data_IF_071443322550
#
_entry.id   IF_071443322550
#
_cell.length_a   1.000
_cell.length_b   1.000
_cell.length_c   1.000
_cell.angle_alpha   90.00
_cell.angle_beta   90.00
_cell.angle_gamma   90.00
#
_symmetry.space_group_name_H-M   'P 1'
#
loop_
_entity.id
_entity.type
_entity.pdbx_description
1 polymer ?
#
# COMPACT_ATOMS: atom_id res chain seq x y z
N UNK A 1 57.55 19.56 10.20
CA UNK A 1 56.95 18.66 9.57
C UNK A 1 55.23 18.60 9.19
N UNK A 2 55.13 18.85 8.21
CA UNK A 2 53.84 19.72 7.84
C UNK A 2 53.10 17.97 7.85
N UNK A 3 51.64 17.29 8.32
CA UNK A 3 50.82 16.51 8.33
C UNK A 3 50.13 16.44 7.34
N UNK A 4 49.93 15.90 6.06
CA UNK A 4 48.74 16.45 5.33
C UNK A 4 47.73 15.20 5.78
N UNK A 5 46.66 16.12 5.92
CA UNK A 5 45.21 15.88 6.17
C UNK A 5 44.77 15.33 4.57
N UNK A 6 44.40 14.01 4.43
CA UNK A 6 43.54 13.62 3.37
C UNK A 6 42.12 14.07 3.84
N UNK A 7 41.07 14.45 3.35
CA UNK A 7 39.76 14.99 3.77
C UNK A 7 39.58 13.67 2.73
N UNK A 8 38.79 12.60 2.85
CA UNK A 8 37.62 11.81 2.25
C UNK A 8 36.58 12.47 1.73
N UNK A 9 35.67 13.18 0.94
CA UNK A 9 34.75 13.39 0.76
C UNK A 9 34.09 12.41 0.08
N UNK A 10 33.42 11.42 1.03
CA UNK A 10 32.25 10.47 0.48
C UNK A 10 31.18 10.99 -0.67
N UNK A 11 31.47 11.44 -1.96
CA UNK A 11 29.98 11.34 -2.74
C UNK A 11 28.95 10.30 -2.20
N UNK A 12 28.37 10.58 -1.68
CA UNK A 12 26.96 9.94 -1.35
C UNK A 12 26.03 9.81 -3.14
N UNK A 13 26.44 8.62 -3.66
CA UNK A 13 25.43 7.92 -4.77
C UNK A 13 23.93 8.30 -4.33
N UNK A 14 23.17 9.22 -5.29
CA UNK A 14 21.86 8.85 -5.20
C UNK A 14 21.45 7.55 -4.89
N UNK A 15 20.63 6.73 -3.70
CA UNK A 15 20.37 5.90 -3.58
C UNK A 15 18.74 5.92 -4.38
N UNK A 16 19.04 5.60 -5.99
CA UNK A 16 17.85 5.41 -7.06
C UNK A 16 16.68 4.51 -6.14
N UNK A 17 15.41 5.05 -5.87
CA UNK A 17 14.40 4.56 -5.21
C UNK A 17 13.40 4.31 -6.31
N UNK A 18 12.56 2.92 -6.96
CA UNK A 18 11.54 3.35 -7.58
C UNK A 18 10.43 3.12 -6.67
N UNK A 19 9.41 3.79 -7.49
CA UNK A 19 8.08 4.76 -6.89
C UNK A 19 7.01 4.04 -7.49
N UNK A 20 6.25 3.22 -6.65
CA UNK A 20 4.93 2.47 -6.89
C UNK A 20 3.67 3.16 -6.40
N UNK A 21 2.66 2.62 -6.89
CA UNK A 21 1.17 3.32 -6.65
C UNK A 21 0.15 1.77 -6.42
N UNK A 22 -0.65 1.89 -5.79
CA UNK A 22 -1.62 1.21 -5.54
C UNK A 22 -2.81 1.53 -5.20
N UNK A 23 -3.69 0.95 -5.23
CA UNK A 23 -5.58 1.05 -4.44
C UNK A 23 -6.09 -0.12 -4.33
N UNK A 24 -7.19 -0.21 -3.36
CA UNK A 24 -7.92 -0.92 -3.44
C UNK A 24 -9.41 -0.97 -3.53
N UNK A 25 -10.41 -1.70 -3.74
CA UNK A 25 -11.62 -1.58 -3.50
C UNK A 25 -12.33 -2.26 -2.74
N UNK A 26 -12.41 -2.02 -1.95
CA UNK A 26 -13.49 -2.62 -0.75
C UNK A 26 -14.97 -2.41 -1.23
N UNK A 27 -15.93 -2.86 -0.21
CA UNK A 27 -17.62 -2.95 -0.26
C UNK A 27 -17.98 -1.73 -0.51
N UNK A 28 -19.10 -1.29 -0.43
CA UNK A 28 -20.35 -0.45 -0.25
C UNK A 28 -19.33 0.63 -0.27
N UNK A 29 -18.71 1.06 -1.77
CA UNK A 29 -18.02 2.54 -1.94
C UNK A 29 -17.01 2.67 -0.94
N UNK A 30 -16.09 2.26 -0.49
CA UNK A 30 -14.90 1.63 0.29
C UNK A 30 -13.82 1.78 -0.43
N UNK A 31 -12.91 3.03 -0.65
CA UNK A 31 -11.55 2.67 -1.56
C UNK A 31 -10.48 3.14 -0.83
N UNK A 32 -9.35 2.57 -1.17
CA UNK A 32 -8.05 2.92 -0.50
C UNK A 32 -7.75 3.09 -1.82
N UNK A 33 -6.45 4.45 -1.43
CA UNK A 33 -4.67 4.60 -2.93
C UNK A 33 -3.75 4.62 -1.77
N UNK A 34 -2.79 4.02 -2.27
CA UNK A 34 -1.26 4.63 -1.74
C UNK A 34 0.22 4.47 -2.49
N UNK A 35 1.19 5.21 -1.98
CA UNK A 35 2.10 5.32 -2.50
C UNK A 35 3.17 4.48 -2.17
N UNK A 36 4.21 4.32 -2.21
CA UNK A 36 5.49 2.99 -1.60
C UNK A 36 6.95 3.86 -2.52
N UNK A 37 7.64 3.92 -2.02
CA UNK A 37 9.13 3.75 -2.67
C UNK A 37 10.14 2.83 -1.89
N UNK A 38 10.57 2.31 -2.73
CA UNK A 38 11.11 1.13 -2.50
C UNK A 38 13.28 1.37 -3.17
N UNK A 39 14.15 0.83 -2.89
CA UNK A 39 15.27 1.25 -2.63
C UNK A 39 15.82 0.42 -4.22
N UNK A 40 16.19 0.77 -5.20
CA UNK A 40 16.62 -0.36 -6.33
C UNK A 40 17.38 -1.35 -5.71
N UNK A 41 18.06 -1.50 -5.22
CA UNK A 41 19.34 -2.74 -4.24
C UNK A 41 18.56 -4.21 -4.22
N UNK A 42 17.69 -3.36 -3.40
CA UNK A 42 16.40 -4.72 -2.94
C UNK A 42 15.73 -5.22 -4.21
N UNK A 43 14.88 -4.63 -5.35
CA UNK A 43 14.03 -4.87 -5.86
C UNK A 43 14.26 -6.32 -6.63
N UNK A 44 15.28 -7.28 -6.41
CA UNK A 44 15.88 -8.76 -7.15
C UNK A 44 15.19 -9.29 -5.90
N UNK A 45 15.12 -9.08 -4.66
CA UNK A 45 13.97 -10.18 -4.08
C UNK A 45 13.09 -11.03 -4.08
N UNK A 46 12.89 -11.76 -3.72
CA UNK A 46 11.54 -12.59 -3.76
C UNK A 46 10.25 -12.38 -2.80
N UNK A 47 10.77 -11.69 -1.83
CA UNK A 47 9.53 -10.60 -0.87
C UNK A 47 10.11 -9.53 0.07
N UNK A 48 9.79 -8.59 -0.40
CA UNK A 48 10.19 -7.30 0.30
C UNK A 48 9.38 -7.22 1.70
N UNK A 49 10.18 -6.86 2.54
CA UNK A 49 9.26 -5.89 4.03
C UNK A 49 8.98 -4.85 4.15
N UNK A 50 8.49 -4.67 5.41
CA UNK A 50 8.72 -3.15 5.77
C UNK A 50 9.62 -2.57 5.83
N UNK A 51 10.70 -3.30 6.67
CA UNK A 51 11.98 -2.85 6.08
C UNK A 51 12.49 -2.74 4.96
N UNK A 52 12.64 -2.76 3.70
CA UNK A 52 12.78 -2.92 2.63
C UNK A 52 12.34 -1.43 1.82
N UNK A 53 11.59 -0.59 2.43
CA UNK A 53 10.85 0.36 1.69
C UNK A 53 11.40 1.85 2.59
N UNK A 54 11.23 2.41 1.70
CA UNK A 54 12.03 3.85 2.50
C UNK A 54 10.97 4.59 2.27
N UNK A 55 9.68 4.78 1.73
CA UNK A 55 8.47 5.23 1.98
C UNK A 55 7.06 4.87 1.90
N UNK A 56 6.16 4.75 2.37
CA UNK A 56 5.18 4.44 2.58
C UNK A 56 3.73 5.13 2.80
N UNK A 57 2.46 5.66 2.13
CA UNK A 57 1.00 6.51 2.12
C UNK A 57 0.19 5.47 1.77
N UNK A 58 -0.88 5.39 2.61
CA UNK A 58 -2.03 5.64 2.42
C UNK A 58 -3.36 6.26 2.75
N UNK A 59 -4.13 6.53 1.97
CA UNK A 59 -5.65 7.59 1.93
C UNK A 59 -6.53 6.39 1.86
N UNK A 60 -8.07 6.91 2.33
CA UNK A 60 -8.84 5.95 2.74
C UNK A 60 -10.35 7.49 1.72
N UNK A 61 -11.18 6.02 1.22
CA UNK A 61 -12.49 7.27 1.06
C UNK A 61 -13.42 6.60 1.04
N UNK A 62 -14.63 7.24 1.20
CA UNK A 62 -16.02 6.73 1.42
C UNK A 62 -16.72 6.96 0.19
N UNK A 63 -17.39 6.96 -0.69
CA UNK A 63 -18.02 7.92 -1.71
C UNK A 63 -17.45 8.81 -1.98
N UNK A 64 -15.87 8.19 -2.48
CA UNK A 64 -15.07 9.92 -2.79
C UNK A 64 -14.57 11.11 -1.25
N UNK A 65 -15.50 10.86 -0.60
CA UNK A 65 -15.09 11.43 0.97
C UNK A 65 -13.82 11.18 1.51
N UNK A 66 -13.29 11.92 1.36
CA UNK A 66 -11.79 11.43 2.33
C UNK A 66 -12.23 10.68 3.79
N UNK A 67 -11.58 9.79 4.08
CA UNK A 67 -12.00 9.06 5.50
C UNK A 67 -10.57 9.40 6.98
N UNK A 68 -9.60 9.35 5.85
CA UNK A 68 -8.29 9.53 7.00
C UNK A 68 -7.35 9.18 5.93
N UNK A 69 -5.72 9.56 6.29
CA UNK A 69 -4.46 9.21 6.18
C UNK A 69 -3.34 8.49 6.82
N UNK A 70 -3.12 7.28 6.70
CA UNK A 70 -1.64 7.37 7.28
C UNK A 70 -0.15 6.82 6.98
N UNK A 71 1.05 7.36 7.24
CA UNK A 71 2.60 6.93 6.66
C UNK A 71 2.94 6.64 7.63
N UNK A 72 4.54 6.22 7.22
CA UNK A 72 5.77 5.77 7.95
C UNK A 72 5.94 6.86 8.74
N UNK A 73 5.85 7.90 8.84
CA UNK A 73 6.29 9.04 9.64
C UNK A 73 5.60 9.24 10.92
N UNK A 74 4.38 8.31 11.15
CA UNK A 74 3.54 8.51 12.47
C UNK A 74 3.67 7.00 12.83
N UNK A 75 4.92 5.90 12.40
CA UNK A 75 5.27 4.87 13.12
C UNK A 75 5.72 4.80 14.68
N UNK A 76 4.91 4.66 15.44
CA UNK A 76 5.04 4.77 17.14
C UNK A 76 5.64 3.00 17.19
N UNK A 77 6.21 2.48 18.54
CA UNK A 77 6.90 1.55 18.92
C UNK A 77 5.22 0.32 18.69
N UNK A 78 3.90 0.50 18.99
CA UNK A 78 2.76 -0.18 19.03
C UNK A 78 2.69 0.09 18.02
N UNK A 79 2.61 1.00 17.11
CA UNK A 79 1.51 0.97 15.41
C UNK A 79 1.73 -0.71 15.36
N UNK A 80 0.67 -1.54 14.78
CA UNK A 80 0.58 -2.65 13.91
C UNK A 80 0.96 -2.13 12.34
N UNK A 81 2.07 -2.89 12.43
CA UNK A 81 3.24 -2.58 10.93
C UNK A 81 3.37 -3.84 10.25
N UNK A 82 2.73 -4.06 9.54
CA UNK A 82 3.16 -5.28 8.73
C UNK A 82 2.99 -5.48 7.14
N UNK A 83 4.29 -4.97 6.36
CA UNK A 83 4.27 -5.22 5.00
C UNK A 83 4.60 -5.87 4.18
N UNK A 84 4.07 -6.69 3.29
CA UNK A 84 4.85 -7.90 2.58
C UNK A 84 4.35 -7.50 0.80
N UNK A 85 5.34 -7.02 0.32
CA UNK A 85 5.33 -6.94 -1.11
C UNK A 85 6.25 -8.07 -2.28
N UNK A 86 5.14 -8.58 -3.03
CA UNK A 86 6.18 -8.98 -4.23
C UNK A 86 6.74 -8.77 -5.31
N UNK A 87 7.68 -8.10 -5.54
CA UNK A 87 8.48 -7.10 -6.58
C UNK A 87 8.42 -7.80 -7.91
N UNK A 88 8.24 -9.03 -8.01
CA UNK A 88 8.12 -9.79 -9.59
C UNK A 88 6.73 -9.57 -10.24
N UNK A 89 6.09 -10.62 -8.41
CA UNK A 89 4.56 -10.40 -9.13
C UNK A 89 3.87 -9.44 -9.09
N UNK A 90 4.74 -7.93 -8.99
CA UNK A 90 4.01 -6.64 -8.59
C UNK A 90 2.49 -7.01 -7.87
N UNK A 91 2.49 -7.69 -6.67
CA UNK A 91 1.26 -7.60 -5.62
C UNK A 91 1.90 -7.38 -4.39
N UNK A 92 0.72 -7.17 -3.37
CA UNK A 92 1.17 -7.30 -2.08
C UNK A 92 0.37 -8.77 -1.59
N UNK A 93 1.15 -9.72 -1.05
CA UNK A 93 0.27 -11.24 -0.81
C UNK A 93 -0.67 -10.81 0.57
N UNK A 94 -1.96 -11.85 0.01
CA UNK A 94 -2.82 -12.17 0.75
C UNK A 94 -2.90 -13.21 1.39
N UNK A 95 -4.54 -13.41 2.21
CA UNK A 95 -4.93 -14.37 2.52
C UNK A 95 -4.20 -15.21 3.74
N UNK A 96 -3.26 -14.64 4.14
CA UNK A 96 -2.66 -15.26 5.98
C UNK A 96 -2.70 -14.21 6.64
N UNK A 97 -2.49 -14.75 7.75
CA UNK A 97 -2.01 -13.90 9.08
C UNK A 97 -1.72 -12.40 9.02
N UNK A 98 -2.55 -11.66 9.38
CA UNK A 98 -2.27 -9.98 9.15
C UNK A 98 -0.68 -9.58 9.57
N UNK A 99 0.31 -10.32 10.12
CA UNK A 99 1.20 -10.08 10.23
C UNK A 99 2.41 -11.25 9.86
N UNK A 100 1.90 -11.74 8.56
CA UNK A 100 2.90 -12.75 8.23
C UNK A 100 3.03 -12.37 6.53
N UNK A 101 3.70 -13.08 6.03
CA UNK A 101 4.46 -13.12 4.77
C UNK A 101 3.10 -12.90 4.12
N UNK A 102 1.73 -13.07 4.22
CA UNK A 102 0.93 -13.38 3.46
C UNK A 102 -0.40 -12.50 3.57
N UNK A 103 0.40 -11.47 5.03
CA UNK A 103 -1.04 -10.22 5.39
C UNK A 103 -0.27 -8.77 4.92
N UNK A 104 -1.23 -8.05 5.45
CA UNK A 104 -0.78 -6.55 5.55
C UNK A 104 -1.16 -6.35 7.02
N UNK A 105 -0.66 -5.42 7.32
CA UNK A 105 -1.31 -4.79 8.53
C UNK A 105 -0.39 -3.12 8.80
N UNK A 106 -1.04 -2.26 8.43
CA UNK A 106 -0.73 -0.74 8.18
C UNK A 106 -1.70 0.24 8.58
N UNK A 107 -1.34 0.49 10.24
CA UNK A 107 -1.53 1.03 11.22
C UNK A 107 -3.09 0.35 11.55
N UNK A 108 -3.58 -0.85 11.32
CA UNK A 108 -4.49 -1.68 11.93
C UNK A 108 -3.98 -3.10 11.98
N UNK A 109 -4.39 -3.57 12.69
CA UNK A 109 -3.83 -5.08 13.31
C UNK A 109 -5.23 -6.14 13.06
N UNK A 110 -4.86 -7.49 13.41
CA UNK A 110 -6.08 -8.57 12.95
C UNK A 110 -7.48 -8.16 13.62
N UNK A 111 -7.77 -6.90 14.51
CA UNK A 111 -9.43 -6.67 15.07
C UNK A 111 -9.30 -5.29 14.32
N UNK A 112 -8.80 -4.62 13.35
CA UNK A 112 -9.22 -3.62 12.80
C UNK A 112 -9.21 -2.86 13.67
N UNK A 113 -8.81 -2.38 15.09
CA UNK A 113 -9.58 -1.50 15.99
C UNK A 113 -8.69 -0.66 17.11
N UNK A 114 -7.36 -0.37 16.13
CA UNK A 114 -5.97 -0.01 16.64
C UNK A 114 -5.33 1.25 15.83
N UNK A 115 -6.49 1.79 14.92
CA UNK A 115 -5.92 3.12 13.88
C UNK A 115 -5.55 4.54 14.56
N UNK A 116 -5.99 4.77 15.93
CA UNK A 116 -6.19 5.90 16.66
C UNK A 116 -7.18 6.31 16.56
N UNK A 117 -7.54 8.00 16.98
CA UNK A 117 -9.01 8.52 17.25
C UNK A 117 -8.29 9.98 17.37
N UNK A 118 -7.86 11.06 16.15
CA UNK A 118 -8.90 10.63 15.00
C UNK A 118 -7.51 9.06 14.16
N UNK A 119 -7.98 8.33 13.00
CA UNK A 119 -6.90 7.99 12.41
C UNK A 119 -7.31 7.19 11.70
N UNK A 120 -6.72 6.47 10.57
CA UNK A 120 -6.33 5.47 9.35
C UNK A 120 -5.64 4.42 9.18
N UNK A 121 -6.22 3.33 8.78
CA UNK A 121 -5.50 1.92 8.70
C UNK A 121 -5.66 0.97 7.95
N UNK A 122 -5.04 -0.05 7.46
CA UNK A 122 -5.82 -0.90 6.46
C UNK A 122 -5.29 -2.02 7.55
N UNK A 123 -5.98 -3.70 6.86
CA UNK A 123 -5.82 -4.44 7.50
C UNK A 123 -5.98 -5.64 6.23
N UNK A 124 -4.74 -6.49 6.10
CA UNK A 124 -5.56 -7.95 5.43
C UNK A 124 -5.10 -8.94 6.22
N UNK A 125 -5.76 -10.16 6.51
CA UNK A 125 -5.77 -11.22 7.53
C UNK A 125 -6.38 -11.98 7.20
N UNK A 126 -6.65 -13.23 8.08
CA UNK A 126 -7.00 -14.41 8.21
C UNK A 126 -8.87 -14.12 7.34
N UNK A 127 -9.43 -13.15 7.98
CA UNK A 127 -11.32 -13.23 7.68
C UNK A 127 -11.19 -12.19 6.31
N UNK A 128 -10.81 -11.24 6.16
CA UNK A 128 -10.73 -10.22 5.25
C UNK A 128 -9.65 -9.31 5.28
N UNK A 129 -10.06 -8.06 3.98
CA UNK A 129 -9.45 -7.13 3.35
C UNK A 129 -10.15 -5.93 4.08
N UNK A 130 -9.79 -4.76 5.27
CA UNK A 130 -10.31 -4.13 5.53
C UNK A 130 -9.89 -2.42 6.20
N UNK A 131 -10.82 -1.67 6.35
CA UNK A 131 -10.43 -0.25 6.73
C UNK A 131 -10.55 -0.69 8.14
N UNK A 132 -9.66 0.15 8.80
CA UNK A 132 -10.34 0.72 10.25
C UNK A 132 -9.90 2.57 9.81
N UNK A 133 -11.14 3.12 10.85
CA UNK A 133 -10.91 4.56 11.09
C UNK A 133 -11.44 4.92 12.34
N UNK A 134 -10.58 5.84 13.46
CA UNK A 134 -10.54 6.37 14.26
C UNK A 134 -11.28 5.34 15.48
N UNK A 135 -10.30 4.32 15.23
CA UNK A 135 -10.28 2.91 15.99
C UNK A 135 -11.37 1.85 15.93
N UNK A 136 -12.32 2.53 14.58
CA UNK A 136 -13.56 1.33 14.36
C UNK A 136 -13.05 0.77 13.30
N UNK A 137 -13.48 -0.91 13.47
CA UNK A 137 -13.61 -1.44 11.96
C UNK A 137 -14.58 -1.36 11.41
N UNK A 138 -14.45 -0.79 10.29
CA UNK A 138 -15.49 -0.78 9.37
C UNK A 138 -15.75 -1.88 8.28
N UNK A 139 -16.24 -2.98 9.06
CA UNK A 139 -16.75 -4.47 8.55
C UNK A 139 -17.71 -4.09 7.69
N UNK A 140 -18.42 -2.74 6.75
CA UNK A 140 -19.33 -2.77 5.49
C UNK A 140 -17.67 -2.53 4.63
N UNK A 141 -16.61 -2.27 4.70
CA UNK A 141 -15.64 -2.19 3.85
C UNK A 141 -15.37 -3.36 3.40
N UNK A 142 -15.23 -4.86 4.06
CA UNK A 142 -14.78 -5.81 3.76
C UNK A 142 -14.65 -6.45 2.84
N UNK A 143 -13.68 -7.02 2.09
CA UNK A 143 -14.00 -8.27 1.02
C UNK A 143 -13.34 -9.41 1.17
N UNK A 144 -13.54 -10.61 0.13
CA UNK A 144 -12.85 -11.35 0.21
C UNK A 144 -11.12 -11.29 0.64
N UNK A 145 -11.28 -12.02 1.55
CA UNK A 145 -9.55 -12.27 2.20
C UNK A 145 -8.11 -12.77 1.05
N UNK A 146 -8.45 -13.48 -0.02
CA UNK A 146 -8.05 -13.86 -0.80
C UNK A 146 -7.98 -12.86 -2.44
N UNK A 147 -8.69 -11.67 -2.26
CA UNK A 147 -8.82 -11.12 -3.19
C UNK A 147 -7.41 -10.61 -3.34
N UNK A 148 -6.90 -10.08 -5.04
CA UNK A 148 -6.14 -9.93 -5.17
C UNK A 148 -5.28 -8.44 -4.96
N UNK A 149 -4.13 -7.70 -4.86
CA UNK A 149 -4.04 -6.67 -4.06
C UNK A 149 -2.64 -6.55 -5.19
N UNK A 150 -2.60 -5.70 -6.26
CA UNK A 150 -1.96 -5.44 -7.67
C UNK A 150 -1.26 -3.69 -6.59
N UNK A 151 0.00 -3.91 -7.17
CA UNK A 151 0.87 -2.74 -7.47
C UNK A 151 1.57 -2.47 -8.77
N UNK A 152 1.55 -1.33 -8.93
CA UNK A 152 1.59 -0.83 -9.83
C UNK A 152 3.46 0.58 -10.05
N UNK A 153 3.81 0.60 -11.09
CA UNK A 153 4.85 1.80 -11.56
C UNK A 153 4.14 3.12 -11.32
N UNK A 154 4.79 4.15 -10.33
CA UNK A 154 4.07 5.37 -10.63
C UNK A 154 3.56 5.80 -11.90
N UNK A 155 2.58 6.40 -11.91
CA UNK A 155 2.06 7.40 -13.35
C UNK A 155 1.47 6.40 -13.86
N UNK A 156 1.47 4.93 -13.83
CA UNK A 156 0.22 4.28 -14.41
C UNK A 156 -1.45 4.46 -14.63
N UNK A 157 -1.35 4.32 -15.80
CA UNK A 157 -2.86 4.72 -16.30
C UNK A 157 -3.69 3.36 -16.41
N UNK A 158 -5.03 3.68 -16.05
CA UNK A 158 -6.08 2.69 -15.49
C UNK A 158 -5.70 1.09 -14.77
N UNK A 159 -5.48 1.82 -13.16
CA UNK A 159 -5.61 0.89 -12.18
C UNK A 159 -6.35 -0.03 -12.04
N UNK A 160 -6.36 -1.78 -11.96
CA UNK A 160 -6.88 -2.50 -11.74
C UNK A 160 -6.94 -2.98 -10.43
N UNK A 161 -7.84 -1.97 -9.51
CA UNK A 161 -7.52 -1.80 -7.65
C UNK A 161 -7.48 -3.46 -7.14
N UNK A 162 -8.40 -4.38 -8.04
CA UNK A 162 -8.62 -5.36 -7.34
C UNK A 162 -10.07 -5.06 -6.98
N UNK A 163 -10.50 -5.84 -6.04
CA UNK A 163 -11.39 -5.66 -4.88
C UNK A 163 -13.08 -6.34 -5.77
N UNK A 164 -14.34 -5.76 -5.03
CA UNK A 164 -15.12 -6.32 -5.92
C UNK A 164 -15.16 -5.11 -7.51
N UNK A 165 -14.98 -5.86 -8.58
CA UNK A 165 -15.58 -5.41 -9.75
C UNK A 165 -17.08 -4.19 -9.45
N UNK A 166 -16.66 -3.62 -10.33
CA UNK A 166 -18.05 -2.09 -10.04
C UNK A 166 -18.57 -2.63 -12.19
N UNK A 167 -19.48 -3.46 -11.58
CA UNK A 167 -20.26 -3.76 -12.58
C UNK A 167 -20.68 -2.68 -13.53
N UNK A 168 -20.01 -1.80 -14.10
CA UNK A 168 -20.38 -0.37 -14.52
C UNK A 168 -19.42 0.09 -15.41
N UNK A 169 -18.19 -0.44 -16.06
CA UNK A 169 -17.63 0.11 -17.01
C UNK A 169 -17.76 -0.38 -18.43
N UNK A 170 -18.93 0.36 -18.94
CA UNK A 170 -19.17 0.10 -20.70
C UNK A 170 -18.12 0.43 -21.10
N UNK A 171 -17.60 -0.37 -22.06
CA UNK A 171 -16.14 -0.09 -23.07
C UNK A 171 -16.56 0.90 -23.89
N UNK A 172 -15.76 1.96 -23.61
CA UNK A 172 -15.82 3.05 -24.43
C UNK A 172 -15.53 3.07 -25.97
N UNK A 173 -16.97 2.59 -26.47
CA UNK A 173 -17.33 2.60 -27.94
C UNK A 173 -16.15 3.75 -28.56
N UNK A 174 -15.10 3.49 -29.27
CA UNK A 174 -14.42 4.53 -29.96
C UNK A 174 -15.14 4.19 -31.68
N UNK A 175 -15.73 5.49 -31.45
CA UNK A 175 -16.53 5.82 -33.30
C UNK A 175 -15.39 6.34 -33.67
N UNK A 176 -14.41 5.25 -34.40
CA UNK A 176 -14.06 6.00 -35.84
C UNK A 176 -15.32 5.99 -36.96
N UNK A 177 -15.63 7.00 -36.98
CA UNK A 177 -16.53 7.43 -38.15
C UNK A 177 -15.46 8.00 -39.10
N UNK A 178 -14.78 6.95 -39.94
CA UNK A 178 -14.63 7.22 -41.24
C UNK A 178 -15.45 7.24 -42.41
N UNK A 179 -16.19 8.75 -43.21
CA UNK A 179 -16.26 9.09 -44.03
C UNK A 179 -15.20 10.39 -44.97
#
# INVERSE_FOLDING_TARGET
MIRLAVVLSFFGLPLEAADFEFCWEGDNGYRMEGTMSVPDPVMNRSLLTHNDISAFFIVGFKDDVPLGTWDMRQLTPTTSWNLSFDPRGMVFPTGGMHDSDKGQAWNAGGRADDCGDPGFGFNSGTNAQDLCVNNVWHTDSMINRYTRFPVFPAGSTDLDCGGVALFGSLPQAANSASK
#
